data_IF_092088252603
#
_entry.id   IF_092088252603
#
_cell.length_a   1.000
_cell.length_b   1.000
_cell.length_c   1.000
_cell.angle_alpha   90.00
_cell.angle_beta   90.00
_cell.angle_gamma   90.00
#
_symmetry.space_group_name_H-M   'P 1'
#
loop_
_entity.id
_entity.type
_entity.pdbx_description
1 polymer ?
#
# COMPACT_ATOMS: atom_id res chain seq x y z
N UNK A 1 22.86 -91.85 45.96
CA UNK A 1 22.13 -91.20 45.29
C UNK A 1 22.73 -89.58 45.26
N UNK A 2 22.49 -89.01 44.40
CA UNK A 2 23.01 -87.60 44.38
C UNK A 2 22.64 -87.19 42.72
N UNK A 3 21.59 -87.22 41.82
CA UNK A 3 21.30 -86.62 41.04
C UNK A 3 21.71 -85.11 40.66
N UNK A 4 22.48 -84.25 40.32
CA UNK A 4 22.56 -83.04 40.34
C UNK A 4 21.96 -82.66 38.83
N UNK A 5 20.60 -81.60 38.95
CA UNK A 5 20.27 -81.31 37.62
C UNK A 5 21.26 -80.05 37.50
N UNK A 6 21.58 -80.21 35.56
CA UNK A 6 22.08 -79.48 35.10
C UNK A 6 20.83 -78.36 34.60
N UNK A 7 20.77 -77.73 35.12
CA UNK A 7 19.41 -76.53 34.38
C UNK A 7 20.32 -75.27 35.23
N UNK A 8 20.86 -74.69 34.61
CA UNK A 8 21.87 -73.00 34.33
C UNK A 8 20.91 -72.10 33.88
N UNK A 9 20.36 -71.75 34.45
CA UNK A 9 18.88 -70.58 33.47
C UNK A 9 20.05 -69.69 32.84
N UNK A 10 20.93 -69.38 33.58
CA UNK A 10 22.44 -68.20 32.75
C UNK A 10 23.11 -68.68 32.07
N UNK A 11 23.26 -70.25 31.77
CA UNK A 11 23.57 -70.42 30.33
C UNK A 11 23.12 -70.49 29.02
N UNK A 12 21.49 -70.82 29.64
CA UNK A 12 20.29 -70.87 28.42
C UNK A 12 20.30 -69.98 27.68
N UNK A 13 20.37 -68.69 28.89
CA UNK A 13 19.95 -67.20 28.48
C UNK A 13 21.32 -66.66 27.78
N UNK A 14 22.84 -67.52 27.98
CA UNK A 14 23.68 -66.75 27.23
C UNK A 14 24.37 -67.43 26.03
N UNK A 15 23.52 -68.93 25.88
CA UNK A 15 23.56 -69.24 24.97
C UNK A 15 22.69 -68.31 24.10
N UNK A 16 21.48 -68.41 24.23
CA UNK A 16 20.41 -67.17 23.66
C UNK A 16 20.58 -66.02 22.88
N UNK A 17 20.96 -65.43 24.16
CA UNK A 17 21.98 -64.13 23.61
C UNK A 17 23.10 -64.07 22.43
N UNK A 18 23.76 -65.30 22.48
CA UNK A 18 25.13 -65.37 21.66
C UNK A 18 24.82 -65.85 20.49
N UNK A 19 23.44 -66.48 20.61
CA UNK A 19 22.48 -66.76 19.06
C UNK A 19 22.12 -65.65 18.64
N UNK A 20 21.39 -65.13 19.68
CA UNK A 20 20.52 -63.95 19.08
C UNK A 20 21.44 -63.02 18.13
N UNK A 21 22.68 -62.44 18.92
CA UNK A 21 23.83 -61.24 18.71
C UNK A 21 24.30 -61.70 17.65
N UNK A 22 24.71 -63.49 16.81
CA UNK A 22 24.98 -63.93 15.84
C UNK A 22 24.49 -63.60 15.19
N UNK A 23 23.00 -63.92 15.10
CA UNK A 23 21.70 -63.73 13.97
C UNK A 23 21.76 -61.91 13.77
N UNK A 24 21.79 -61.15 14.61
CA UNK A 24 21.54 -59.66 14.49
C UNK A 24 23.48 -59.30 14.41
N UNK A 25 24.21 -59.47 14.39
CA UNK A 25 25.56 -59.33 13.59
C UNK A 25 25.66 -60.16 12.42
N UNK A 26 25.27 -60.64 12.05
CA UNK A 26 25.20 -60.93 10.43
C UNK A 26 23.86 -60.42 9.67
N UNK A 27 23.10 -60.02 10.20
CA UNK A 27 21.89 -59.59 9.62
C UNK A 27 22.21 -58.17 9.45
N UNK A 28 22.95 -57.78 10.28
CA UNK A 28 23.26 -56.03 10.74
C UNK A 28 24.52 -55.56 9.32
N UNK A 29 25.42 -56.58 9.34
CA UNK A 29 26.53 -56.45 8.62
C UNK A 29 25.68 -56.75 6.55
N UNK A 30 24.99 -57.68 6.92
CA UNK A 30 24.46 -57.69 5.52
C UNK A 30 23.33 -56.75 4.83
N UNK A 31 22.68 -56.12 5.95
CA UNK A 31 21.75 -55.04 5.92
C UNK A 31 22.54 -53.23 5.34
N UNK A 32 23.42 -53.43 6.42
CA UNK A 32 24.30 -52.11 6.57
C UNK A 32 24.85 -52.23 5.06
N UNK A 33 25.27 -53.13 4.42
CA UNK A 33 26.09 -53.32 3.30
C UNK A 33 25.38 -52.47 2.35
N UNK A 34 23.81 -52.67 2.35
CA UNK A 34 22.76 -52.60 1.26
C UNK A 34 22.12 -51.27 0.85
N UNK A 35 21.94 -50.63 -0.15
CA UNK A 35 21.46 -49.71 -0.13
C UNK A 35 19.73 -49.50 0.34
N UNK A 36 19.26 -50.98 0.03
CA UNK A 36 17.66 -51.27 0.83
C UNK A 36 17.77 -50.63 2.12
N UNK A 37 18.76 -50.65 2.84
CA UNK A 37 18.15 -50.16 4.37
C UNK A 37 18.54 -48.77 4.19
N UNK A 38 19.31 -47.93 3.80
CA UNK A 38 19.11 -46.68 3.08
C UNK A 38 17.52 -46.11 3.09
N UNK A 39 17.13 -47.31 2.09
CA UNK A 39 15.89 -46.67 1.69
C UNK A 39 14.83 -47.07 2.52
N UNK A 40 14.68 -48.37 3.46
CA UNK A 40 13.88 -48.49 4.26
C UNK A 40 13.82 -47.84 5.04
N UNK A 41 14.90 -46.82 5.50
CA UNK A 41 15.44 -46.26 6.80
C UNK A 41 14.32 -44.71 6.28
N UNK A 42 14.83 -44.05 4.99
CA UNK A 42 13.70 -43.38 4.41
C UNK A 42 12.62 -43.19 3.88
N UNK A 43 12.20 -44.48 3.76
CA UNK A 43 10.74 -44.77 3.91
C UNK A 43 9.85 -44.81 5.21
N UNK A 44 10.81 -45.65 6.09
CA UNK A 44 9.98 -45.52 7.63
C UNK A 44 9.93 -43.75 8.36
N UNK A 45 11.02 -42.69 7.65
CA UNK A 45 10.80 -41.29 8.45
C UNK A 45 9.96 -40.79 7.56
N UNK A 46 9.41 -41.25 5.93
CA UNK A 46 8.62 -40.62 5.26
C UNK A 46 7.42 -41.07 5.81
N UNK A 47 7.11 -42.38 6.53
CA UNK A 47 5.83 -42.58 7.04
C UNK A 47 5.68 -41.86 8.03
N UNK A 48 6.80 -41.52 9.04
CA UNK A 48 6.75 -41.25 10.22
C UNK A 48 6.44 -39.48 10.40
N UNK A 49 6.81 -38.95 9.03
CA UNK A 49 6.43 -37.80 8.63
C UNK A 49 5.09 -37.54 8.37
N UNK A 50 4.53 -38.15 7.24
CA UNK A 50 2.94 -38.70 7.05
C UNK A 50 2.15 -38.81 8.11
N UNK A 51 2.58 -39.68 9.15
CA UNK A 51 1.58 -40.04 10.40
C UNK A 51 1.62 -38.67 11.35
N UNK A 52 2.40 -37.76 11.09
CA UNK A 52 2.94 -36.72 12.02
C UNK A 52 1.43 -35.38 11.28
N UNK A 53 1.80 -35.40 10.07
CA UNK A 53 0.71 -34.78 9.27
C UNK A 53 -0.76 -34.52 9.22
N UNK A 54 -1.13 -36.18 9.05
CA UNK A 54 -2.03 -36.94 9.41
C UNK A 54 -2.55 -36.46 10.91
N UNK A 55 -1.77 -36.36 12.08
CA UNK A 55 -2.40 -36.13 13.01
C UNK A 55 -2.81 -34.73 13.44
N UNK A 56 -1.66 -33.63 12.80
CA UNK A 56 -1.92 -32.64 12.98
C UNK A 56 -3.58 -31.95 12.20
N UNK A 57 -3.58 -32.89 10.94
CA UNK A 57 -4.95 -32.45 10.40
C UNK A 57 -5.90 -33.01 11.57
N UNK A 58 -6.09 -34.42 11.69
CA UNK A 58 -6.79 -34.71 12.37
C UNK A 58 -7.06 -34.25 14.00
N UNK A 59 -6.06 -33.17 14.38
CA UNK A 59 -6.11 -32.50 15.51
C UNK A 59 -7.14 -31.28 15.12
N UNK A 60 -6.77 -30.71 14.02
CA UNK A 60 -7.26 -29.38 13.03
C UNK A 60 -8.65 -29.80 12.81
N UNK A 61 -8.71 -31.13 12.46
CA UNK A 61 -11.01 -31.50 11.92
C UNK A 61 -11.59 -31.55 13.18
N UNK A 62 -10.30 -32.01 14.92
CA UNK A 62 -11.24 -32.20 15.96
C UNK A 62 -11.37 -30.69 15.95
N UNK A 63 -10.51 -29.85 15.98
CA UNK A 63 -10.81 -28.68 16.60
C UNK A 63 -12.04 -27.48 16.15
N UNK A 64 -12.05 -27.78 14.65
CA UNK A 64 -12.99 -27.41 13.79
C UNK A 64 -14.35 -27.43 14.01
N UNK A 65 -14.69 -28.98 14.99
CA UNK A 65 -15.50 -29.45 14.73
C UNK A 65 -16.36 -29.25 16.61
N UNK A 66 -14.89 -29.21 17.42
CA UNK A 66 -15.38 -28.58 18.66
C UNK A 66 -15.66 -26.77 18.89
N UNK A 67 -15.68 -26.01 17.19
CA UNK A 67 -15.93 -24.73 16.79
C UNK A 67 -14.83 -24.11 17.43
N UNK A 68 -13.54 -24.59 17.99
CA UNK A 68 -12.46 -24.06 18.27
C UNK A 68 -11.80 -23.54 16.55
N UNK A 69 -11.42 -22.06 16.54
CA UNK A 69 -10.39 -21.88 15.61
C UNK A 69 -9.47 -22.31 15.79
N UNK A 70 -8.20 -23.14 14.46
CA UNK A 70 -7.31 -23.25 14.15
C UNK A 70 -6.43 -22.07 14.71
N UNK A 71 -4.73 -22.40 14.95
CA UNK A 71 -4.34 -21.32 15.48
C UNK A 71 -3.88 -20.44 13.79
N UNK A 72 -3.76 -21.26 12.97
CA UNK A 72 -3.51 -20.81 11.55
C UNK A 72 -4.68 -19.95 10.96
N UNK A 73 -6.12 -19.75 11.19
CA UNK A 73 -6.92 -19.38 10.90
C UNK A 73 -7.07 -17.89 12.15
N UNK A 74 -6.63 -18.02 13.09
CA UNK A 74 -6.19 -16.59 14.05
C UNK A 74 -5.44 -16.20 13.51
N UNK A 75 -4.30 -16.60 12.66
CA UNK A 75 -3.13 -15.88 12.07
C UNK A 75 -3.53 -15.07 11.60
N UNK A 76 -4.35 -15.91 10.16
CA UNK A 76 -4.72 -15.25 8.88
C UNK A 76 -5.78 -13.61 9.42
N UNK A 77 -6.34 -14.34 10.23
CA UNK A 77 -7.63 -13.18 11.00
C UNK A 77 -6.76 -11.42 10.94
N UNK A 78 -5.31 -12.40 12.23
CA UNK A 78 -4.74 -11.00 12.32
C UNK A 78 -4.07 -10.18 11.38
N UNK A 79 -3.53 -11.11 10.61
CA UNK A 79 -2.85 -10.58 9.42
C UNK A 79 -3.85 -9.82 8.27
N UNK A 80 -4.98 -10.13 7.93
CA UNK A 80 -6.12 -9.25 7.52
C UNK A 80 -6.59 -8.34 8.46
N UNK A 81 -6.31 -8.41 9.82
CA UNK A 81 -6.88 -6.85 10.26
C UNK A 81 -5.33 -5.87 10.60
N UNK A 82 -4.10 -6.19 10.70
CA UNK A 82 -3.49 -5.18 10.14
C UNK A 82 -3.36 -5.21 9.24
N UNK A 83 -3.47 -5.45 7.89
CA UNK A 83 -3.68 -4.92 6.75
C UNK A 83 -4.67 -3.89 6.38
N UNK A 84 -5.60 -4.45 7.07
CA UNK A 84 -6.67 -3.35 7.09
C UNK A 84 -6.31 -1.95 7.91
N UNK A 85 -6.13 -1.91 9.21
CA UNK A 85 -5.36 -0.74 9.84
C UNK A 85 -4.30 -0.12 9.25
N UNK A 86 -3.27 -0.45 8.81
CA UNK A 86 -2.39 0.09 7.58
C UNK A 86 -3.07 1.00 6.54
N UNK A 87 -4.44 -0.08 5.73
CA UNK A 87 -5.05 0.54 4.61
C UNK A 87 -5.94 1.76 5.04
N UNK A 88 -6.40 1.81 6.23
CA UNK A 88 -7.17 2.49 7.00
C UNK A 88 -6.40 4.31 7.47
N UNK A 89 -5.20 3.90 7.65
CA UNK A 89 -4.10 4.59 7.90
C UNK A 89 -3.94 5.57 6.65
N UNK A 90 -3.29 4.76 5.62
CA UNK A 90 -2.85 5.14 3.78
C UNK A 90 -4.36 6.24 4.20
N UNK A 91 -5.62 5.71 3.68
CA UNK A 91 -6.44 6.45 3.70
C UNK A 91 -7.20 7.87 4.47
N UNK A 92 -6.51 7.74 5.27
CA UNK A 92 -6.65 9.10 6.31
C UNK A 92 -6.10 10.12 5.89
N UNK A 93 -4.35 9.33 5.66
CA UNK A 93 -3.16 10.56 5.36
C UNK A 93 -3.48 11.12 3.51
N UNK A 94 -4.21 10.04 2.86
CA UNK A 94 -4.33 10.44 2.00
C UNK A 94 -5.56 11.96 1.71
N UNK A 95 -6.53 11.58 2.62
CA UNK A 95 -7.24 12.49 3.09
C UNK A 95 -6.97 13.42 3.66
N UNK A 96 -6.16 14.07 4.38
CA UNK A 96 -5.42 15.35 5.12
C UNK A 96 -4.74 15.61 4.24
N UNK A 97 -3.55 15.07 3.26
CA UNK A 97 -3.02 15.21 2.29
C UNK A 97 -3.93 16.38 0.99
N UNK A 98 -4.60 15.75 0.72
CA UNK A 98 -5.58 16.46 -0.15
C UNK A 98 -6.78 17.36 0.37
N UNK A 99 -6.87 17.03 1.31
CA UNK A 99 -7.86 18.35 2.03
C UNK A 99 -6.98 19.82 1.99
N UNK A 100 -5.70 19.55 2.83
CA UNK A 100 -4.54 21.01 2.68
C UNK A 100 -4.31 21.29 1.21
N UNK A 101 -3.91 19.87 -0.16
CA UNK A 101 -4.35 20.55 -1.03
C UNK A 101 -4.97 21.00 -1.63
N UNK A 102 -6.50 20.73 -1.64
CA UNK A 102 -7.75 21.64 -1.82
C UNK A 102 -7.98 23.12 -1.43
N UNK A 103 -7.49 23.45 0.12
CA UNK A 103 -7.55 24.50 0.84
C UNK A 103 -6.75 25.44 0.02
N UNK A 104 -5.31 24.83 -0.50
CA UNK A 104 -4.65 25.79 -1.10
C UNK A 104 -5.06 26.10 -2.51
N UNK A 105 -5.39 25.32 -3.27
CA UNK A 105 -5.92 25.66 -4.47
C UNK A 105 -7.36 26.72 -4.50
N UNK A 106 -7.97 26.21 -3.46
CA UNK A 106 -9.30 27.56 -2.86
C UNK A 106 -8.92 28.85 -3.01
N UNK A 107 -7.65 29.04 -2.12
CA UNK A 107 -7.02 30.17 -1.64
C UNK A 107 -6.26 30.91 -2.61
N UNK A 108 -5.69 29.99 -3.76
CA UNK A 108 -4.82 30.60 -4.87
C UNK A 108 -5.99 31.35 -6.17
N UNK A 109 -7.65 30.27 -5.73
CA UNK A 109 -8.78 30.98 -6.98
C UNK A 109 -8.86 32.10 -6.22
N UNK A 110 -9.13 32.15 -5.08
CA UNK A 110 -9.54 32.77 -4.18
C UNK A 110 -9.08 34.35 -5.33
N UNK A 111 -7.83 34.36 -4.79
CA UNK A 111 -6.38 35.52 -5.41
C UNK A 111 -7.13 35.90 -6.62
N UNK A 112 -6.64 35.04 -7.57
CA UNK A 112 -6.84 34.82 -9.06
C UNK A 112 -8.38 35.55 -9.12
N UNK A 113 -9.37 35.28 -8.81
CA UNK A 113 -10.52 35.68 -8.60
C UNK A 113 -10.47 37.42 -8.36
N UNK A 114 -9.99 37.40 -6.98
CA UNK A 114 -10.01 38.60 -6.82
C UNK A 114 -9.11 39.63 -7.82
N UNK A 115 -8.41 39.36 -8.37
CA UNK A 115 -7.54 40.16 -9.47
C UNK A 115 -8.03 40.41 -10.90
N UNK A 116 -8.86 39.47 -11.18
CA UNK A 116 -9.18 39.36 -12.05
C UNK A 116 -10.67 40.36 -11.52
N UNK A 117 -11.37 40.44 -10.76
CA UNK A 117 -12.27 41.52 -10.38
C UNK A 117 -11.82 42.94 -10.65
N UNK A 118 -10.67 43.35 -9.98
CA UNK A 118 -9.64 44.61 -9.98
C UNK A 118 -9.48 44.85 -11.60
N UNK A 119 -9.06 43.71 -12.46
CA UNK A 119 -9.03 43.81 -13.74
C UNK A 119 -9.80 44.60 -14.36
N UNK A 120 -11.89 43.64 -14.14
CA UNK A 120 -12.74 43.97 -14.61
C UNK A 120 -13.04 44.97 -14.37
N UNK A 121 -12.80 46.25 -13.00
CA UNK A 121 -13.18 47.26 -12.89
C UNK A 121 -12.34 48.29 -13.47
N UNK A 122 -10.88 48.03 -13.92
CA UNK A 122 -10.46 48.91 -14.55
C UNK A 122 -10.57 49.28 -16.31
N UNK A 123 -11.17 47.82 -16.44
CA UNK A 123 -11.64 47.78 -17.87
C UNK A 123 -12.92 48.59 -17.71
N UNK A 124 -14.10 48.73 -16.84
CA UNK A 124 -14.73 49.31 -16.73
C UNK A 124 -14.81 50.71 -17.00
N UNK A 125 -13.53 51.41 -16.06
CA UNK A 125 -13.32 52.78 -15.35
C UNK A 125 -12.51 52.90 -17.55
N UNK A 126 -11.77 52.34 -17.67
CA UNK A 126 -11.55 52.98 -19.30
C UNK A 126 -12.80 53.21 -20.51
N UNK A 127 -13.47 51.77 -20.09
CA UNK A 127 -14.74 52.28 -21.15
C UNK A 127 -15.58 53.27 -20.93
N UNK A 128 -15.86 53.97 -19.43
CA UNK A 128 -16.36 55.06 -19.25
C UNK A 128 -15.63 55.97 -19.12
N UNK A 129 -14.78 56.23 -19.30
CA UNK A 129 -13.29 57.53 -19.83
C UNK A 129 -13.33 57.61 -20.98
N UNK A 130 -13.28 56.54 -22.11
CA UNK A 130 -13.37 56.39 -23.36
C UNK A 130 -14.81 57.40 -23.73
N UNK A 131 -16.00 56.43 -23.14
CA UNK A 131 -17.25 56.95 -23.87
C UNK A 131 -17.15 58.21 -23.32
N UNK A 132 -17.29 58.77 -22.46
CA UNK A 132 -16.83 60.09 -21.70
C UNK A 132 -16.02 61.12 -23.03
N UNK A 133 -14.99 60.71 -23.24
CA UNK A 133 -14.10 61.26 -24.48
C UNK A 133 -14.76 61.42 -25.72
N UNK A 134 -15.47 60.36 -26.10
CA UNK A 134 -16.65 60.36 -27.36
C UNK A 134 -17.38 61.61 -27.49
N UNK A 135 -17.83 61.90 -25.94
CA UNK A 135 -19.48 62.73 -25.83
C UNK A 135 -18.65 63.94 -25.93
N UNK A 136 -17.66 64.14 -25.60
CA UNK A 136 -16.22 65.92 -25.38
C UNK A 136 -16.08 65.92 -26.82
N UNK A 137 -15.94 64.92 -27.78
CA UNK A 137 -14.94 65.07 -29.47
C UNK A 137 -16.70 65.80 -30.10
N UNK A 138 -17.81 64.86 -29.49
CA UNK A 138 -18.98 65.14 -30.31
C UNK A 138 -19.33 66.36 -30.13
N UNK A 139 -19.42 67.17 -28.78
CA UNK A 139 -19.51 68.43 -28.57
C UNK A 139 -18.71 69.73 -29.00
N UNK A 140 -17.47 69.49 -29.98
CA UNK A 140 -16.74 70.90 -30.19
C UNK A 140 -17.64 71.69 -31.66
N UNK A 141 -18.30 72.55 -31.21
CA UNK A 141 -18.10 72.78 -32.18
C UNK A 141 -17.69 73.32 -33.53
N UNK A 142 -17.35 73.33 -35.05
CA UNK A 142 -16.98 73.31 -36.03
C UNK A 142 -16.77 74.60 -36.09
N UNK A 143 -15.49 75.43 -35.79
CA UNK A 143 -15.03 77.14 -36.11
C UNK A 143 -14.60 76.82 -37.64
N UNK A 144 -16.10 77.79 -37.91
CA UNK A 144 -16.26 78.42 -39.19
C UNK A 144 -14.58 79.69 -39.07
N UNK A 145 -14.08 79.40 -40.52
CA UNK A 145 -12.82 80.21 -40.55
C UNK A 145 -13.17 81.91 -40.84
N UNK A 146 -12.68 82.88 -39.75
CA UNK A 146 -12.75 84.13 -40.02
C UNK A 146 -11.58 84.60 -39.81
N UNK A 147 -10.96 84.64 -41.28
CA UNK A 147 -9.80 85.67 -41.09
C UNK A 147 -9.73 86.95 -41.61
N UNK A 148 -10.22 87.97 -40.99
CA UNK A 148 -9.62 89.18 -41.28
C UNK A 148 -9.33 90.02 -40.20
N UNK A 149 -7.90 90.44 -40.25
CA UNK A 149 -7.73 90.98 -39.31
C UNK A 149 -7.63 92.59 -39.92
N UNK A 150 -7.97 93.85 -38.39
CA UNK A 150 -7.64 95.18 -39.23
C UNK A 150 -6.79 95.75 -38.98
N UNK A 151 -6.24 96.79 -39.72
CA UNK A 151 -5.08 97.79 -39.20
C UNK A 151 -6.16 98.95 -39.00
N UNK A 152 -5.80 99.65 -38.04
CA UNK A 152 -5.38 100.93 -37.43
C UNK A 152 -5.59 102.24 -38.54
N UNK A 153 -6.18 103.05 -37.82
CA UNK A 153 -5.62 104.70 -37.59
C UNK A 153 -5.29 105.69 -39.27
N UNK A 154 -6.43 106.73 -39.07
CA UNK A 154 -5.40 108.01 -39.16
C UNK A 154 -5.35 108.51 -40.88
N UNK A 155 -5.83 108.90 -41.98
CA UNK A 155 -5.78 110.28 -42.23
C UNK A 155 -7.40 110.71 -43.14
N UNK A 156 -7.81 112.03 -42.57
CA UNK A 156 -7.59 113.45 -42.37
C UNK A 156 -7.73 113.79 -44.68
N UNK A 157 -8.57 114.83 -44.66
CA UNK A 157 -9.05 115.91 -45.46
C UNK A 157 -10.20 114.84 -46.32
N UNK A 158 -11.12 116.08 -46.28
CA UNK A 158 -11.26 117.25 -46.70
C UNK A 158 -11.84 117.08 -48.45
N UNK A 159 -12.95 117.25 -48.65
CA UNK A 159 -13.50 117.82 -49.73
C UNK A 159 -14.80 117.09 -50.41
#
# INVERSE_FOLDING_TARGET
MTQKIPFEPFTMWKDMYERTEKAWHSAIQDTLGKESFSEGLGQVQSNYLHYQEMFNNFTEVYLKQANIPSRDEIANVASLVINLEDKVDSIDNQLYENSEALTKEINQLKRTVGSLEKKFDKVLEAIAALNKQEKQLEAQPIKQDKQVAPPNKQDKQVK
#
